data_IF_796216416493
#
_entry.id   IF_796216416493
#
_cell.length_a   1.000
_cell.length_b   1.000
_cell.length_c   1.000
_cell.angle_alpha   90.00
_cell.angle_beta   90.00
_cell.angle_gamma   90.00
#
_symmetry.space_group_name_H-M   'P 1'
#
loop_
_entity.id
_entity.type
_entity.pdbx_description
1 polymer ?
#
# COMPACT_ATOMS: atom_id res chain seq x y z
N UNK A 1 10.70 -4.31 -12.67
CA UNK A 1 10.89 -3.37 -11.65
C UNK A 1 10.07 -4.07 -10.51
N UNK A 2 9.71 -4.05 -9.58
CA UNK A 2 8.30 -4.37 -8.47
C UNK A 2 8.60 -2.46 -7.74
N UNK A 3 7.04 -2.26 -7.49
CA UNK A 3 6.77 -1.59 -6.02
C UNK A 3 6.26 -1.85 -5.14
N UNK A 4 6.10 -0.98 -4.49
CA UNK A 4 5.09 -1.17 -2.62
C UNK A 4 4.67 0.16 -2.57
N UNK A 5 3.04 0.45 -2.42
CA UNK A 5 2.62 0.90 -1.78
C UNK A 5 2.13 0.42 -0.23
N UNK A 6 1.20 1.44 0.69
CA UNK A 6 0.67 1.06 1.56
C UNK A 6 -0.76 1.69 1.20
N UNK A 7 -1.82 0.83 2.49
CA UNK A 7 -3.39 0.77 1.88
C UNK A 7 -3.43 2.20 2.59
N UNK A 8 -4.72 2.03 2.46
CA UNK A 8 -5.56 3.49 3.08
C UNK A 8 -6.21 3.25 4.37
N UNK A 9 -7.04 3.89 4.95
CA UNK A 9 -7.72 3.69 6.14
C UNK A 9 -9.08 3.77 6.00
N UNK A 10 -9.74 4.67 4.61
CA UNK A 10 -10.95 4.56 4.47
C UNK A 10 -10.86 3.87 2.99
N UNK A 11 -11.76 3.30 2.37
CA UNK A 11 -12.09 2.47 1.93
C UNK A 11 -13.73 2.73 0.95
N UNK A 12 -13.43 2.15 -0.41
CA UNK A 12 -14.57 2.25 -1.37
C UNK A 12 -15.39 0.60 -1.72
N UNK A 13 -16.35 0.67 -1.33
CA UNK A 13 -17.05 -0.09 -1.60
C UNK A 13 -18.59 -0.32 -2.20
N UNK A 14 -19.12 1.15 -2.33
CA UNK A 14 -19.71 1.66 -2.80
C UNK A 14 -19.90 1.85 -4.67
N UNK A 15 -18.94 2.29 -4.71
CA UNK A 15 -18.56 2.11 -6.28
C UNK A 15 -18.10 0.97 -7.07
N UNK A 16 -18.92 1.04 -8.08
CA UNK A 16 -18.87 -0.35 -8.65
C UNK A 16 -17.37 -0.33 -9.84
N UNK A 17 -16.70 -2.11 -9.30
CA UNK A 17 -14.83 -2.04 -9.56
C UNK A 17 -15.02 -1.78 -11.25
N UNK A 18 -14.32 -1.26 -12.12
CA UNK A 18 -14.00 -0.79 -13.21
C UNK A 18 -13.53 -2.44 -13.92
N UNK A 19 -13.03 -3.50 -13.00
CA UNK A 19 -13.08 -4.80 -14.24
C UNK A 19 -13.63 -5.71 -13.11
N UNK A 20 -13.80 -6.83 -13.97
CA UNK A 20 -14.19 -8.42 -13.36
C UNK A 20 -12.97 -8.81 -12.92
N UNK A 21 -12.46 -8.98 -13.42
CA UNK A 21 -10.73 -9.77 -13.01
C UNK A 21 -10.99 -9.58 -11.49
N UNK A 22 -10.14 -10.81 -11.04
CA UNK A 22 -9.87 -10.82 -9.57
C UNK A 22 -8.82 -12.19 -9.37
N UNK A 23 -8.11 -12.04 -7.95
CA UNK A 23 -7.36 -13.01 -7.70
C UNK A 23 -7.76 -13.10 -6.45
N UNK A 24 -7.62 -14.54 -5.61
CA UNK A 24 -7.18 -14.76 -4.13
C UNK A 24 -5.99 -13.61 -3.44
N UNK A 25 -6.28 -13.41 -2.51
CA UNK A 25 -5.07 -12.34 -1.61
C UNK A 25 -4.41 -13.99 -1.19
N UNK A 26 -3.12 -13.92 -1.05
CA UNK A 26 -1.84 -14.58 -0.58
C UNK A 26 -2.20 -15.31 0.62
N UNK A 27 -2.63 -14.42 1.85
CA UNK A 27 -2.17 -14.75 3.07
C UNK A 27 -4.25 -15.17 3.69
N UNK A 28 -4.72 -15.49 2.87
CA UNK A 28 -6.07 -15.50 3.37
C UNK A 28 -6.38 -16.60 4.70
N UNK A 29 -5.21 -17.86 5.05
CA UNK A 29 -5.35 -17.99 6.45
C UNK A 29 -4.87 -17.58 7.66
N UNK A 30 -3.78 -16.69 7.61
CA UNK A 30 -2.49 -15.79 8.09
C UNK A 30 -3.77 -14.38 8.42
N UNK A 31 -4.93 -14.07 7.57
CA UNK A 31 -5.84 -13.25 7.95
C UNK A 31 -7.04 -13.67 8.80
N UNK A 32 -7.34 -14.98 8.29
CA UNK A 32 -8.27 -15.74 9.31
C UNK A 32 -8.04 -15.79 10.70
N UNK A 33 -6.93 -15.91 11.01
CA UNK A 33 -6.35 -15.34 12.45
C UNK A 33 -6.18 -14.94 12.54
N UNK A 34 -5.34 -13.57 11.96
CA UNK A 34 -6.18 -12.14 12.91
C UNK A 34 -7.43 -12.00 13.00
N UNK A 35 -8.49 -11.83 12.23
CA UNK A 35 -9.45 -11.87 12.18
C UNK A 35 -10.36 -12.33 13.18
N UNK A 36 -10.05 -14.03 13.62
CA UNK A 36 -10.03 -15.16 14.88
C UNK A 36 -9.45 -14.01 16.45
N UNK A 37 -8.88 -13.28 15.72
CA UNK A 37 -7.99 -12.43 17.11
C UNK A 37 -8.52 -11.46 17.46
N UNK A 38 -9.29 -10.76 16.44
CA UNK A 38 -9.91 -9.32 16.32
C UNK A 38 -11.34 -10.03 16.77
N UNK A 39 -11.78 -10.55 16.27
CA UNK A 39 -13.50 -11.40 17.17
C UNK A 39 -13.73 -11.15 18.58
N UNK A 40 -12.04 -11.17 19.43
CA UNK A 40 -12.06 -11.19 20.77
C UNK A 40 -12.25 -9.84 21.60
N UNK A 41 -12.45 -8.97 20.68
CA UNK A 41 -12.37 -7.28 21.47
C UNK A 41 -13.68 -7.05 20.93
N UNK A 42 -14.56 -6.59 22.15
CA UNK A 42 -15.50 -5.86 21.82
C UNK A 42 -15.40 -4.32 21.14
N UNK A 43 -16.64 -3.57 21.26
CA UNK A 43 -15.97 -1.88 20.40
C UNK A 43 -15.30 -0.91 21.12
N UNK A 44 -14.90 -1.15 22.19
CA UNK A 44 -14.71 -0.89 23.46
C UNK A 44 -13.12 -0.91 23.29
N UNK A 45 -12.28 -2.17 22.78
CA UNK A 45 -11.14 -2.61 22.79
C UNK A 45 -11.01 -2.20 21.53
N UNK A 46 -11.45 -2.25 20.56
CA UNK A 46 -11.28 -1.93 18.97
C UNK A 46 -11.38 -0.37 19.30
N UNK A 47 -11.78 0.56 19.86
CA UNK A 47 -11.73 1.89 20.11
C UNK A 47 -10.36 2.06 21.00
N UNK A 48 -10.09 1.50 21.73
CA UNK A 48 -9.06 1.85 22.47
C UNK A 48 -8.02 1.18 21.73
N UNK A 49 -7.38 0.61 20.72
CA UNK A 49 -6.13 -0.05 20.03
C UNK A 49 -6.27 1.24 18.95
N UNK A 50 -7.16 1.42 18.08
CA UNK A 50 -6.98 2.20 16.38
C UNK A 50 -7.31 3.67 17.78
N UNK A 51 -7.26 4.12 17.92
CA UNK A 51 -7.63 5.85 18.32
C UNK A 51 -8.32 6.16 17.73
N UNK A 52 -9.79 5.70 17.94
CA UNK A 52 -10.76 6.12 16.74
C UNK A 52 -12.50 6.78 17.42
N UNK A 53 -12.88 6.82 16.56
CA UNK A 53 -14.91 7.33 17.37
C UNK A 53 -15.50 5.80 17.58
N UNK A 54 -15.99 6.09 18.76
CA UNK A 54 -17.29 4.87 18.71
C UNK A 54 -17.78 4.50 17.39
N UNK A 55 -18.04 5.48 16.89
CA UNK A 55 -18.90 4.87 15.19
C UNK A 55 -17.81 4.03 14.37
N UNK A 56 -16.60 4.44 14.15
CA UNK A 56 -15.70 3.79 13.52
C UNK A 56 -14.97 2.38 14.36
N UNK A 57 -15.27 2.56 15.56
CA UNK A 57 -15.40 1.09 16.08
C UNK A 57 -16.25 0.23 16.15
N UNK A 58 -17.52 0.60 16.02
CA UNK A 58 -18.94 -0.29 15.57
C UNK A 58 -18.71 -1.44 14.62
N UNK A 59 -18.57 0.03 13.78
CA UNK A 59 -18.61 -0.32 12.29
C UNK A 59 -17.09 -1.55 12.14
N UNK A 60 -15.85 -1.13 12.64
CA UNK A 60 -14.91 -2.18 12.02
C UNK A 60 -14.71 -3.40 12.74
N UNK A 61 -15.63 -3.52 14.29
CA UNK A 61 -16.30 -4.58 14.91
C UNK A 61 -17.20 -5.30 14.00
N UNK A 62 -18.14 -4.78 13.63
CA UNK A 62 -18.80 -5.66 12.61
C UNK A 62 -18.19 -6.54 11.58
N UNK A 63 -17.05 -5.57 11.04
CA UNK A 63 -16.44 -5.75 9.74
C UNK A 63 -15.85 -7.35 9.79
N UNK A 64 -15.47 -7.21 11.12
CA UNK A 64 -14.52 -8.16 11.45
C UNK A 64 -15.46 -9.76 11.57
N UNK A 65 -16.58 -9.21 12.54
CA UNK A 65 -17.79 -10.48 12.79
C UNK A 65 -18.14 -11.07 11.38
N UNK A 66 -18.38 -9.89 10.38
CA UNK A 66 -19.06 -10.46 9.29
C UNK A 66 -17.64 -11.16 7.93
N UNK A 67 -16.82 -10.87 8.26
CA UNK A 67 -15.31 -11.18 7.53
C UNK A 67 -15.75 -12.54 7.43
N UNK A 68 -15.39 -13.41 6.40
CA UNK A 68 -14.83 -14.82 5.65
C UNK A 68 -14.13 -14.93 4.90
N UNK A 69 -13.70 -16.49 4.85
CA UNK A 69 -12.32 -16.88 3.95
C UNK A 69 -12.95 -16.63 2.46
N UNK A 70 -14.07 -17.16 2.23
CA UNK A 70 -14.44 -17.40 0.88
C UNK A 70 -14.53 -16.29 0.23
N UNK A 71 -13.73 -15.37 -0.77
CA UNK A 71 -13.95 -14.29 -1.25
C UNK A 71 -14.35 -14.31 -3.26
N UNK A 72 -15.28 -13.55 -2.97
CA UNK A 72 -15.86 -13.73 -4.56
C UNK A 72 -16.59 -11.82 -4.74
N UNK A 73 -16.60 -11.80 -5.92
CA UNK A 73 -17.07 -10.02 -6.10
C UNK A 73 -18.29 -9.81 -5.64
N UNK A 74 -19.16 -10.80 -4.97
CA UNK A 74 -20.22 -10.38 -4.39
C UNK A 74 -20.65 -10.08 -3.14
N UNK A 75 -19.08 -10.73 -2.72
CA UNK A 75 -18.64 -9.91 -1.04
C UNK A 75 -17.15 -9.26 -0.54
N UNK A 76 -16.53 -9.40 -1.69
CA UNK A 76 -15.24 -8.33 -1.58
C UNK A 76 -15.10 -8.02 -2.97
N UNK A 77 -13.87 -7.01 -3.32
CA UNK A 77 -13.33 -5.87 -4.04
C UNK A 77 -11.96 -5.70 -3.97
N UNK A 78 -12.16 -5.82 -5.74
CA UNK A 78 -10.25 -5.31 -6.02
C UNK A 78 -9.29 -4.50 -5.27
N UNK A 79 -8.12 -5.13 -4.57
CA UNK A 79 -7.55 -3.82 -3.16
C UNK A 79 -7.16 -2.73 -4.11
N UNK A 80 -6.49 -3.05 -5.24
CA UNK A 80 -6.15 -1.55 -5.96
C UNK A 80 -7.51 -0.81 -5.97
N UNK A 81 -9.06 -1.10 -6.25
CA UNK A 81 -10.06 -0.48 -6.22
C UNK A 81 -10.78 -0.13 -4.96
N UNK A 82 -10.64 -0.80 -4.17
CA UNK A 82 -11.38 -0.85 -2.56
C UNK A 82 -10.36 0.51 -1.91
N UNK A 83 -9.10 0.69 -1.76
CA UNK A 83 -8.67 1.14 -1.06
C UNK A 83 -8.75 2.91 -1.30
N UNK A 84 -9.13 3.61 -0.80
CA UNK A 84 -9.58 5.32 -0.86
C UNK A 84 -8.98 6.07 0.17
N UNK A 85 -7.82 7.16 -0.30
CA UNK A 85 -7.42 7.68 0.62
C UNK A 85 -6.12 8.52 -0.47
N UNK A 86 -5.39 9.56 -0.02
CA UNK A 86 -4.45 10.25 -0.54
C UNK A 86 -3.35 9.45 -1.78
N UNK A 87 -2.83 8.57 -1.23
CA UNK A 87 -2.40 7.44 -2.35
C UNK A 87 -3.29 7.10 -3.30
N UNK A 88 -4.47 7.04 -3.34
CA UNK A 88 -4.94 6.35 -4.28
C UNK A 88 -5.84 7.16 -5.24
N UNK A 89 -6.31 8.66 -5.00
CA UNK A 89 -6.52 9.18 -5.42
C UNK A 89 -5.24 10.01 -6.13
N UNK A 90 -3.99 9.87 -6.14
CA UNK A 90 -2.85 9.98 -6.78
C UNK A 90 -2.48 9.01 -8.14
N UNK A 91 -3.41 7.49 -7.83
CA UNK A 91 -2.78 6.09 -8.43
C UNK A 91 -4.24 6.52 -9.91
N UNK A 92 -5.53 6.76 -8.86
CA UNK A 92 -6.60 6.72 -9.83
C UNK A 92 -6.72 5.43 -10.83
N UNK A 93 -6.81 4.47 -9.83
CA UNK A 93 -6.97 3.06 -10.88
C UNK A 93 -8.08 2.41 -10.96
N UNK A 94 -8.95 3.00 -11.21
CA UNK A 94 -10.13 3.48 -11.77
C UNK A 94 -10.43 3.71 -13.24
N UNK A 95 -9.46 4.31 -13.47
CA UNK A 95 -9.38 5.47 -14.42
C UNK A 95 -7.58 4.54 -15.60
N UNK A 96 -7.39 3.23 -14.98
CA UNK A 96 -6.64 2.95 -15.79
C UNK A 96 -7.33 1.73 -16.44
N UNK A 97 -6.60 1.38 -17.64
CA UNK A 97 -6.57 0.68 -18.60
C UNK A 97 -6.47 -1.00 -18.08
N UNK A 98 -7.05 -2.09 -19.11
CA UNK A 98 -7.20 -3.07 -18.70
C UNK A 98 -5.43 -3.89 -18.84
N UNK A 99 -5.01 -3.03 -19.91
CA UNK A 99 -3.52 -3.77 -20.12
C UNK A 99 -2.57 -2.97 -18.93
N UNK A 100 -2.76 -1.76 -18.26
CA UNK A 100 -2.35 -1.04 -17.10
C UNK A 100 -2.62 -1.77 -15.93
N UNK A 101 -3.78 -2.35 -15.87
CA UNK A 101 -3.98 -3.39 -15.11
C UNK A 101 -3.25 -4.38 -14.67
N UNK A 102 -3.12 -5.28 -16.07
CA UNK A 102 -2.05 -5.98 -16.41
C UNK A 102 -1.08 -6.05 -16.04
N UNK A 103 -0.73 -4.95 -16.07
CA UNK A 103 1.16 -4.73 -15.90
C UNK A 103 0.68 -4.09 -14.32
N UNK A 104 0.05 -3.05 -13.64
CA UNK A 104 -0.02 -3.21 -12.31
C UNK A 104 0.15 -4.22 -11.44
N UNK A 105 -0.85 -5.35 -11.75
CA UNK A 105 -1.08 -7.07 -11.13
C UNK A 105 0.06 -7.53 -11.02
N UNK A 106 0.98 -7.23 -12.23
CA UNK A 106 2.77 -7.94 -12.25
C UNK A 106 3.80 -7.36 -11.75
N UNK A 107 3.56 -5.41 -11.74
CA UNK A 107 4.62 -4.90 -10.95
C UNK A 107 4.12 -4.08 -9.79
N UNK A 108 2.84 -4.39 -9.33
CA UNK A 108 2.64 -3.49 -7.61
C UNK A 108 2.39 -4.43 -6.96
N UNK A 109 2.39 -4.01 -5.83
CA UNK A 109 2.21 -4.76 -4.13
C UNK A 109 1.51 -3.38 -3.42
N UNK A 110 0.12 -4.02 -2.58
CA UNK A 110 -0.03 -3.45 -1.70
C UNK A 110 0.14 -3.78 0.09
N UNK A 111 1.15 -3.34 1.07
CA UNK A 111 0.97 -3.91 2.00
C UNK A 111 -0.26 -3.85 2.87
N UNK A 112 -0.15 -4.74 4.08
CA UNK A 112 -1.72 -4.25 4.41
C UNK A 112 -1.60 -5.55 6.17
N UNK A 113 -1.86 -4.56 6.96
CA UNK A 113 -1.93 -5.05 8.01
C UNK A 113 -2.11 -6.33 8.52
N UNK A 114 -3.83 -6.62 7.90
CA UNK A 114 -4.62 -7.91 7.83
C UNK A 114 -4.44 -8.72 6.88
N UNK A 115 -3.85 -8.43 5.43
CA UNK A 115 -3.70 -9.40 4.34
C UNK A 115 -2.05 -9.54 3.79
N UNK A 116 -0.94 -8.32 4.91
CA UNK A 116 0.12 -8.48 4.67
C UNK A 116 0.57 -8.13 3.20
N UNK A 117 0.33 -8.97 2.49
CA UNK A 117 0.66 -8.22 0.85
C UNK A 117 -0.30 -9.00 -0.30
N UNK A 118 -0.90 -7.76 -1.36
CA UNK A 118 -2.15 -7.63 -1.76
C UNK A 118 -1.39 -7.40 -3.01
N UNK A 119 -1.46 -8.52 -4.02
CA UNK A 119 -1.86 -8.11 -4.92
C UNK A 119 -2.76 -6.60 -6.05
N UNK A 120 -2.74 -6.01 -7.07
CA UNK A 120 -3.59 -5.01 -7.14
C UNK A 120 -5.54 -6.00 -7.49
N UNK A 121 -5.57 -6.72 -8.24
CA UNK A 121 -6.76 -8.02 -8.56
C UNK A 121 -6.81 -8.43 -7.23
N UNK A 122 -5.96 -8.74 -6.23
CA UNK A 122 -6.62 -9.43 -4.79
C UNK A 122 -7.93 -9.33 -4.32
N UNK A 123 -9.12 -10.06 -4.04
CA UNK A 123 -10.24 -9.44 -3.55
C UNK A 123 -10.11 -9.19 -1.88
N UNK A 124 -10.11 -8.09 -1.47
CA UNK A 124 -10.24 -7.76 -0.43
C UNK A 124 -11.71 -7.48 0.39
N UNK A 125 -12.34 -8.03 1.95
CA UNK A 125 -12.97 -7.50 2.31
C UNK A 125 -12.92 -6.01 3.35
N UNK A 126 -13.66 -5.53 3.46
CA UNK A 126 -13.83 -4.63 4.62
C UNK A 126 -12.83 -4.95 5.70
N UNK A 127 -11.86 -3.51 5.70
CA UNK A 127 -11.57 -4.06 7.23
C UNK A 127 -10.28 -2.28 7.49
N UNK A 128 -10.01 -2.35 8.76
CA UNK A 128 -9.25 -1.35 9.22
C UNK A 128 -8.36 -2.06 10.15
N UNK A 129 -7.17 -1.98 9.90
CA UNK A 129 -5.59 -2.60 10.73
C UNK A 129 -4.46 -2.05 10.33
N UNK A 130 -4.39 -0.90 11.25
CA UNK A 130 -2.86 -0.70 10.73
C UNK A 130 -1.79 -1.66 11.08
N UNK A 131 -0.90 -1.38 10.25
CA UNK A 131 0.63 -2.22 10.69
C UNK A 131 0.92 -1.73 12.09
N UNK A 132 1.30 -0.65 12.31
CA UNK A 132 2.16 -0.34 13.72
C UNK A 132 0.96 -0.73 14.97
N UNK A 133 -0.54 -0.96 14.42
CA UNK A 133 -0.82 -1.04 15.86
C UNK A 133 -0.30 -2.08 16.78
N UNK A 134 -0.34 -1.37 18.38
CA UNK A 134 0.15 -2.63 19.61
C UNK A 134 -1.35 -3.54 19.40
N UNK A 135 -1.40 -4.19 18.08
CA UNK A 135 -2.79 -5.92 18.44
C UNK A 135 -1.97 -6.95 18.75
N UNK A 136 -2.25 -7.12 19.85
CA UNK A 136 -1.77 -8.86 20.19
C UNK A 136 -2.47 -9.75 19.94
N UNK A 137 -2.03 -10.77 19.28
CA UNK A 137 -2.34 -12.29 18.34
C UNK A 137 -1.83 -13.73 18.49
N UNK A 138 -2.72 -14.30 17.68
CA UNK A 138 -1.87 -15.46 18.20
C UNK A 138 -0.51 -16.10 17.42
N UNK A 139 0.69 -14.78 16.48
CA UNK A 139 1.42 -14.76 15.88
C UNK A 139 2.61 -13.92 16.73
N UNK A 140 2.23 -13.14 18.27
CA UNK A 140 3.13 -11.97 18.78
C UNK A 140 2.38 -11.09 19.23
N UNK A 141 2.72 -10.11 20.08
CA UNK A 141 2.63 -8.55 20.70
C UNK A 141 1.77 -7.82 19.39
N UNK A 142 2.49 -7.76 18.65
CA UNK A 142 1.76 -6.87 17.33
C UNK A 142 2.06 -7.32 15.87
N UNK A 143 1.54 -6.68 14.57
CA UNK A 143 1.93 -7.26 13.25
C UNK A 143 2.92 -7.25 12.75
N UNK A 144 3.95 -6.75 13.28
CA UNK A 144 5.14 -6.90 12.91
C UNK A 144 6.08 -8.22 13.34
N UNK A 145 5.45 -8.70 14.64
CA UNK A 145 6.10 -10.07 15.20
C UNK A 145 5.22 -11.24 14.48
N UNK A 146 3.74 -10.62 13.83
CA UNK A 146 2.85 -12.40 13.13
C UNK A 146 3.25 -11.67 11.96
N UNK A 147 3.54 -11.12 11.21
CA UNK A 147 4.16 -11.32 9.62
C UNK A 147 5.50 -11.95 9.71
N UNK A 148 6.44 -11.78 10.55
CA UNK A 148 7.57 -12.00 10.66
C UNK A 148 8.32 -11.76 9.62
N UNK A 149 8.75 -12.94 8.88
CA UNK A 149 9.73 -12.47 7.18
C UNK A 149 8.75 -12.82 6.24
N UNK A 150 7.51 -13.70 6.20
CA UNK A 150 6.57 -13.97 5.35
C UNK A 150 6.37 -12.44 4.30
N UNK A 151 6.22 -11.53 4.30
CA UNK A 151 5.88 -10.58 3.60
C UNK A 151 7.38 -10.00 2.65
N UNK A 152 8.49 -10.14 3.30
CA UNK A 152 9.84 -10.32 2.60
C UNK A 152 10.26 -11.41 1.97
N UNK A 153 9.92 -12.64 2.06
CA UNK A 153 10.04 -13.89 1.69
C UNK A 153 9.54 -13.71 0.08
N UNK A 154 7.96 -13.11 0.46
CA UNK A 154 7.19 -13.21 -0.85
C UNK A 154 7.40 -12.43 -1.51
N UNK A 155 7.83 -11.05 -1.10
CA UNK A 155 8.33 -10.34 -1.75
C UNK A 155 9.89 -10.45 -2.87
N UNK A 156 10.51 -11.06 -1.96
CA UNK A 156 12.01 -11.95 -2.62
C UNK A 156 11.27 -12.71 -3.84
N UNK A 157 10.14 -13.73 -3.91
CA UNK A 157 9.79 -14.64 -4.52
C UNK A 157 9.21 -13.96 -5.99
N UNK A 158 8.52 -12.78 -5.84
CA UNK A 158 7.96 -12.20 -6.34
C UNK A 158 8.77 -11.14 -7.27
N UNK A 159 9.88 -10.62 -6.67
CA UNK A 159 11.19 -9.79 -7.54
C UNK A 159 11.85 -11.14 -8.40
N UNK A 160 11.85 -12.11 -7.99
CA UNK A 160 12.55 -13.10 -8.94
C UNK A 160 12.10 -13.46 -9.72
N UNK A 161 10.79 -13.99 -9.65
CA UNK A 161 9.55 -14.13 -10.61
C UNK A 161 9.91 -13.65 -11.61
N UNK A 162 9.42 -12.29 -11.38
CA UNK A 162 9.23 -11.19 -12.68
C UNK A 162 10.49 -10.54 -13.15
N UNK A 163 11.62 -10.93 -12.43
CA UNK A 163 13.54 -10.95 -12.86
C UNK A 163 13.68 -9.13 -12.68
N UNK A 164 12.81 -8.88 -11.22
CA UNK A 164 13.33 -7.59 -11.44
C UNK A 164 13.91 -7.48 -10.27
N UNK A 165 15.62 -6.12 -10.46
CA UNK A 165 16.85 -6.51 -10.05
C UNK A 165 16.04 -5.23 -9.13
N UNK A 166 15.21 -4.56 -8.76
CA UNK A 166 14.81 -3.25 -8.24
C UNK A 166 13.12 -3.19 -7.45
N UNK A 167 14.06 -2.92 -6.33
CA UNK A 167 11.93 -2.76 -5.45
C UNK A 167 12.18 -1.41 -5.05
N UNK A 168 10.76 -0.75 -5.86
CA UNK A 168 11.08 0.64 -5.79
C UNK A 168 9.81 0.53 -4.43
N UNK A 169 10.14 1.52 -3.16
CA UNK A 169 9.22 1.71 -1.89
C UNK A 169 8.67 3.21 -1.78
N UNK A 170 7.36 2.73 -2.38
CA UNK A 170 6.31 4.05 -2.08
C UNK A 170 5.69 3.92 -0.79
N UNK A 171 5.77 3.00 -0.13
CA UNK A 171 5.04 2.92 0.94
C UNK A 171 5.47 3.65 1.97
N UNK A 172 4.76 4.20 3.54
CA UNK A 172 5.39 5.03 4.50
C UNK A 172 6.01 3.91 5.35
N UNK A 173 7.23 4.55 6.40
CA UNK A 173 8.24 3.60 7.21
C UNK A 173 7.35 3.17 7.88
N UNK A 174 5.63 3.21 8.62
CA UNK A 174 4.96 2.23 9.42
C UNK A 174 5.30 0.81 8.68
N UNK A 175 4.62 1.03 6.80
CA UNK A 175 4.12 -0.23 6.32
C UNK A 175 5.47 -1.20 6.19
N UNK A 176 6.53 -0.51 5.68
CA UNK A 176 7.67 -0.80 5.04
C UNK A 176 8.86 -1.36 5.91
N UNK A 177 8.47 -1.14 7.70
CA UNK A 177 8.78 -1.76 8.54
C UNK A 177 9.17 -2.99 8.76
N UNK A 178 7.57 -3.76 8.08
CA UNK A 178 7.19 -4.99 8.04
C UNK A 178 7.92 -5.87 6.82
N UNK A 179 8.79 -4.90 5.93
CA UNK A 179 9.93 -5.35 5.49
C UNK A 179 11.32 -5.83 5.35
N UNK A 180 12.07 -6.31 5.51
CA UNK A 180 13.39 -6.60 5.92
C UNK A 180 14.13 -6.42 4.79
N UNK A 181 14.64 -5.19 4.24
CA UNK A 181 14.94 -5.58 2.74
C UNK A 181 16.54 -5.50 3.01
N UNK A 182 17.57 -5.61 3.87
CA UNK A 182 18.68 -6.75 3.46
C UNK A 182 18.92 -8.24 3.72
N UNK A 183 17.23 -8.65 3.55
CA UNK A 183 17.19 -10.28 3.05
C UNK A 183 16.27 -10.26 1.80
N UNK A 184 16.22 -9.35 0.96
CA UNK A 184 16.00 -8.77 -0.15
C UNK A 184 17.22 -8.90 -1.13
N UNK A 185 18.15 -9.74 -2.17
CA UNK A 185 18.54 -9.51 -2.99
C UNK A 185 18.71 -8.68 -4.14
N UNK A 186 17.68 -7.48 -3.64
CA UNK A 186 18.36 -6.61 -4.84
C UNK A 186 17.97 -5.40 -4.11
N UNK A 187 18.35 -4.31 -5.25
CA UNK A 187 18.46 -2.67 -4.87
C UNK A 187 17.31 -2.29 -4.42
N UNK A 188 16.55 -1.27 -3.62
CA UNK A 188 15.92 -0.80 -2.83
C UNK A 188 15.59 0.55 -2.93
N UNK A 189 15.27 1.46 -4.01
CA UNK A 189 14.96 2.58 -4.29
C UNK A 189 13.85 3.19 -3.43
N UNK A 190 13.64 4.32 -2.93
CA UNK A 190 13.08 5.03 -2.20
C UNK A 190 12.86 6.53 -2.20
N UNK A 191 11.63 6.77 -3.26
CA UNK A 191 11.52 8.30 -3.59
C UNK A 191 10.99 8.55 -2.58
N UNK A 192 11.32 10.08 -2.22
CA UNK A 192 11.15 11.41 -1.30
C UNK A 192 10.67 12.25 -1.96
N UNK A 193 9.51 12.64 -1.46
CA UNK A 193 8.75 13.67 -1.98
C UNK A 193 8.99 14.91 -1.56
N UNK A 194 9.57 16.28 -1.90
CA UNK A 194 9.76 17.47 -0.47
C UNK A 194 9.18 18.77 -1.43
N UNK A 195 8.67 19.30 -0.68
CA UNK A 195 7.72 20.79 -1.37
C UNK A 195 8.42 21.95 -0.81
N UNK A 196 8.85 22.73 -1.48
CA UNK A 196 9.35 24.44 -1.06
C UNK A 196 7.90 24.69 -0.36
N UNK A 197 8.34 25.34 1.48
CA UNK A 197 7.96 25.36 2.07
C UNK A 197 9.05 27.01 3.14
N UNK A 198 8.60 28.03 3.22
CA UNK A 198 9.09 29.25 3.74
C UNK A 198 10.83 28.85 3.28
N UNK A 199 11.57 29.14 2.25
CA UNK A 199 12.66 28.70 1.59
C UNK A 199 13.40 27.20 1.77
N UNK A 200 12.31 26.47 2.47
CA UNK A 200 13.32 25.33 2.45
C UNK A 200 12.21 24.11 1.71
N UNK A 201 13.00 22.66 1.63
CA UNK A 201 12.22 21.84 0.78
C UNK A 201 12.18 20.92 2.12
N UNK A 202 10.62 20.67 2.36
CA UNK A 202 10.26 19.40 3.66
C UNK A 202 9.74 19.02 3.06
N UNK A 203 9.28 18.01 3.35
CA UNK A 203 8.31 16.43 3.38
C UNK A 203 7.13 16.84 3.78
N UNK A 204 6.09 16.88 2.71
CA UNK A 204 4.41 17.24 3.95
C UNK A 204 3.67 16.52 3.35
N UNK A 205 3.29 15.89 4.86
CA UNK A 205 2.82 13.98 4.94
C UNK A 205 1.52 14.14 4.06
N UNK A 206 0.44 14.94 3.32
CA UNK A 206 -0.34 15.21 2.84
C UNK A 206 -0.29 15.38 0.91
N UNK A 207 0.86 16.22 0.69
CA UNK A 207 1.73 15.65 -0.68
C UNK A 207 2.82 14.93 -0.87
N UNK A 208 3.10 14.05 0.04
CA UNK A 208 4.04 12.99 -0.19
C UNK A 208 3.34 11.92 -0.43
N UNK A 209 2.05 11.62 0.20
CA UNK A 209 1.16 10.72 -0.03
C UNK A 209 0.61 10.64 -0.99
N UNK A 210 0.16 11.57 -1.85
CA UNK A 210 -0.79 11.89 -3.32
C UNK A 210 0.55 11.73 -4.24
N UNK A 211 1.82 12.70 -4.30
CA UNK A 211 2.68 11.91 -5.26
C UNK A 211 3.27 10.29 -5.12
N UNK A 212 3.39 9.52 -4.11
CA UNK A 212 3.82 8.32 -4.06
C UNK A 212 2.99 7.64 -4.88
N UNK A 213 1.33 7.86 -5.11
CA UNK A 213 0.42 7.36 -5.79
C UNK A 213 0.56 7.93 -7.20
N UNK A 214 0.50 9.17 -7.69
CA UNK A 214 0.89 9.89 -8.78
C UNK A 214 2.36 8.75 -9.92
N UNK A 215 3.06 8.56 -8.98
CA UNK A 215 4.58 7.90 -9.33
C UNK A 215 4.11 6.68 -9.62
N UNK A 216 3.37 5.61 -8.76
CA UNK A 216 3.00 4.33 -9.22
C UNK A 216 1.95 4.17 -10.13
N UNK A 217 1.07 5.83 -10.18
CA UNK A 217 0.40 5.36 -12.02
C UNK A 217 1.45 5.66 -12.98
N UNK A 218 2.38 6.34 -12.67
CA UNK A 218 3.22 6.62 -13.61
C UNK A 218 4.63 5.58 -14.12
N UNK A 219 4.54 5.15 -13.11
CA UNK A 219 4.97 4.06 -13.57
C UNK A 219 4.23 2.95 -14.35
N UNK A 220 3.20 2.81 -14.33
CA UNK A 220 2.38 1.77 -14.80
C UNK A 220 2.23 2.48 -16.28
N UNK A 221 1.63 3.35 -16.10
CA UNK A 221 1.21 3.98 -17.60
C UNK A 221 2.26 4.19 -18.36
N UNK A 222 3.48 3.91 -17.87
CA UNK A 222 5.11 4.38 -19.05
C UNK A 222 5.48 2.45 -19.50
N UNK A 223 4.80 1.97 -18.16
CA UNK A 223 4.99 0.16 -18.22
C UNK A 223 7.00 0.21 -17.94
N UNK A 224 7.47 1.10 -16.63
CA UNK A 224 8.81 1.35 -16.55
C UNK A 224 9.14 -0.23 -15.97
N UNK A 225 9.96 -0.97 -16.07
CA UNK A 225 10.80 -2.03 -15.99
C UNK A 225 12.46 -1.62 -15.08
N UNK A 226 12.64 -0.79 -15.62
CA UNK A 226 14.01 0.22 -15.61
C UNK A 226 13.87 1.17 -14.33
N UNK A 227 14.92 1.73 -12.96
CA UNK A 227 14.55 2.24 -12.15
C UNK A 227 15.00 4.13 -12.71
N UNK A 228 15.73 4.19 -13.67
CA UNK A 228 16.28 5.22 -13.89
C UNK A 228 15.17 5.91 -15.10
N UNK A 229 14.00 5.15 -15.56
CA UNK A 229 12.93 6.14 -15.73
C UNK A 229 11.97 6.88 -14.93
N UNK A 230 12.45 6.49 -13.63
CA UNK A 230 11.92 7.39 -12.57
C UNK A 230 12.22 8.57 -12.35
N UNK A 231 13.72 9.17 -12.40
CA UNK A 231 14.02 10.55 -13.01
C UNK A 231 13.58 11.26 -13.78
N UNK A 232 12.98 10.83 -14.47
CA UNK A 232 12.00 11.68 -15.90
C UNK A 232 10.83 11.96 -15.04
N UNK A 233 10.35 11.26 -13.54
CA UNK A 233 9.09 11.96 -13.53
C UNK A 233 8.90 13.58 -13.39
N UNK A 234 7.46 14.11 -13.48
CA UNK A 234 7.09 14.74 -13.71
C UNK A 234 5.57 15.18 -12.94
N UNK A 235 5.23 14.16 -12.09
CA UNK A 235 3.57 14.30 -11.95
C UNK A 235 3.17 15.49 -10.47
N UNK A 236 2.12 16.04 -10.70
CA UNK A 236 1.86 17.13 -9.76
C UNK A 236 3.15 18.18 -9.60
N UNK A 237 4.15 18.51 -10.77
CA UNK A 237 5.49 19.15 -10.64
C UNK A 237 6.10 19.43 -9.71
N UNK A 238 6.30 17.74 -9.32
CA UNK A 238 7.86 17.27 -9.15
C UNK A 238 8.80 17.13 -10.00
N UNK A 239 9.81 17.31 -9.21
CA UNK A 239 10.88 16.46 -10.32
C UNK A 239 12.39 15.97 -9.45
N UNK A 240 12.76 15.32 -10.42
CA UNK A 240 14.36 14.65 -9.54
C UNK A 240 15.27 15.90 -9.60
N UNK A 241 15.85 15.88 -8.20
CA UNK A 241 16.65 16.39 -7.54
C UNK A 241 18.05 15.38 -7.45
N UNK A 242 19.07 15.64 -8.28
CA UNK A 242 20.32 14.82 -7.86
C UNK A 242 20.94 15.70 -6.62
N UNK A 243 21.05 16.72 -6.26
CA UNK A 243 21.52 17.43 -5.42
C UNK A 243 21.56 17.20 -3.97
N UNK A 244 19.56 16.97 -4.23
CA UNK A 244 19.66 16.53 -2.89
C UNK A 244 19.28 14.94 -2.63
N UNK A 245 19.34 14.04 -3.68
CA UNK A 245 19.30 12.28 -3.12
C UNK A 245 20.71 11.86 -2.96
N UNK A 246 20.35 10.84 -2.36
CA UNK A 246 21.76 10.53 -1.54
C UNK A 246 21.46 8.44 -1.56
N UNK A 247 22.47 8.18 -2.59
CA UNK A 247 22.40 6.38 -2.70
C UNK A 247 20.87 6.39 -3.30
N UNK A 248 20.45 5.19 -2.58
CA UNK A 248 19.28 5.12 -3.25
C UNK A 248 17.83 5.98 -2.48
N UNK A 249 18.09 6.84 -1.47
CA UNK A 249 17.06 8.03 -1.60
C UNK A 249 16.93 8.75 -2.71
N UNK A 250 16.17 8.72 -3.52
CA UNK A 250 15.94 9.66 -4.51
C UNK A 250 14.71 10.74 -4.26
N UNK A 251 15.36 12.00 -4.24
CA UNK A 251 14.67 13.26 -3.97
C UNK A 251 13.97 13.66 -4.87
N UNK A 252 12.37 13.96 -4.91
CA UNK A 252 11.84 14.65 -5.89
C UNK A 252 11.34 16.22 -5.19
N UNK A 253 11.51 17.27 -6.10
CA UNK A 253 11.36 18.32 -5.20
C UNK A 253 10.23 19.19 -5.93
N UNK A 254 9.87 20.10 -5.59
CA UNK A 254 8.17 20.71 -5.73
C UNK A 254 8.49 22.00 -5.41
N UNK A 255 8.37 22.97 -6.24
CA UNK A 255 8.07 24.84 -5.82
C UNK A 255 6.69 25.58 -5.46
N UNK A 256 5.78 24.60 -6.45
CA UNK A 256 4.83 25.20 -5.85
C UNK A 256 3.80 23.91 -6.43
N UNK A 257 2.91 23.80 -5.06
CA UNK A 257 1.77 22.84 -5.93
C UNK A 257 1.25 23.18 -7.19
N UNK A 258 0.33 22.44 -7.91
CA UNK A 258 -0.57 22.81 -8.94
C UNK A 258 -2.07 23.47 -8.33
N UNK A 259 -1.77 24.75 -9.08
CA UNK A 259 -2.73 25.36 -9.04
C UNK A 259 -4.25 24.15 -9.14
N UNK A 260 -5.02 24.35 -8.51
CA UNK A 260 -6.26 23.81 -8.68
C UNK A 260 -7.32 23.95 -9.77
#
# INVERSE_FOLDING_TARGET
MLSILSPAKTLDYETAPTTKKSTQPLFIDQAASLVKSARKMDHEDIQGLMGVSEKIANLNHERFMNWQPDFSLKNAKQSVLAFKGDVYTGLQAEALSADELAFAQKHLRILSGLYGLLRPLDLMQPYRLEMGLPFANAGGKNLYEFWGDRITETLGQHLKASGSPVLVNLASNEYFKAVKPKSLDVEVITPQFRDLKNGQYKMISFFAKKARGVMARYIIQKGLNEPEGLKRFKGDGYYYSSEHSKGNNWVFLRDAPPQG
#
